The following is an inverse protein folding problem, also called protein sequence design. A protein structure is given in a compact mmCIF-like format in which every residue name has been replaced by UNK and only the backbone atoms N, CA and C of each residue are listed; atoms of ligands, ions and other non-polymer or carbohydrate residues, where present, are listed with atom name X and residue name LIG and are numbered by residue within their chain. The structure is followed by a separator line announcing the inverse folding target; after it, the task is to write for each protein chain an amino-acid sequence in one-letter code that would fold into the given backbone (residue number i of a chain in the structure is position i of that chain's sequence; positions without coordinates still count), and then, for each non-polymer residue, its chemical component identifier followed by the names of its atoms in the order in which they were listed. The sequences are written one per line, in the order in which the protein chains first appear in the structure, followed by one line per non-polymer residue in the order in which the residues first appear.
data_IF_678021364478
#
_entry.id   IF_678021364478
#
_cell.length_a   1.000
_cell.length_b   1.000
_cell.length_c   1.000
_cell.angle_alpha   90.00
_cell.angle_beta   90.00
_cell.angle_gamma   90.00
#
_symmetry.space_group_name_H-M   'P 1'
#
loop_
_entity.id
_entity.type
_entity.pdbx_description
1 polymer ?
#
# COMPACT_ATOMS: atom_id res chain seq x y z
N UNK A 1 48.10 -19.53 -18.31
CA UNK A 1 49.04 -18.49 -17.30
C UNK A 1 48.43 -17.93 -16.41
N UNK A 2 47.64 -17.84 -15.28
CA UNK A 2 46.98 -16.71 -15.05
C UNK A 2 47.48 -17.04 -12.71
N UNK A 3 48.10 -16.36 -12.68
CA UNK A 3 48.91 -16.47 -11.52
C UNK A 3 47.79 -15.92 -10.55
N UNK A 4 47.17 -17.05 -9.65
CA UNK A 4 46.68 -16.88 -8.24
C UNK A 4 47.62 -16.14 -7.52
N UNK A 5 47.07 -14.89 -6.91
CA UNK A 5 48.07 -14.22 -5.80
C UNK A 5 46.78 -14.54 -4.57
N UNK A 6 46.95 -15.69 -3.31
CA UNK A 6 46.57 -15.49 -2.30
C UNK A 6 47.37 -14.26 -1.62
N UNK A 7 46.54 -13.59 -0.69
CA UNK A 7 47.18 -13.21 0.45
C UNK A 7 46.43 -13.70 1.89
N UNK A 8 47.88 -13.93 2.50
CA UNK A 8 48.21 -14.59 3.92
C UNK A 8 48.04 -13.17 4.30
N UNK A 9 46.63 -12.52 5.66
CA UNK A 9 47.06 -11.99 6.63
C UNK A 9 46.99 -12.22 7.87
N UNK A 10 48.49 -11.63 8.38
CA UNK A 10 48.87 -12.36 9.64
C UNK A 10 47.93 -11.62 10.68
N UNK A 11 47.42 -12.62 11.35
CA UNK A 11 46.56 -12.08 12.79
C UNK A 11 47.66 -11.85 14.20
N UNK A 12 47.65 -10.77 14.51
CA UNK A 12 48.37 -10.14 16.02
C UNK A 12 47.78 -10.16 16.59
N UNK A 13 48.26 -11.58 17.80
CA UNK A 13 47.74 -11.51 18.58
C UNK A 13 48.12 -10.03 19.86
N UNK A 14 47.53 -9.31 20.27
CA UNK A 14 48.03 -8.20 21.72
C UNK A 14 47.26 -9.11 22.20
N UNK A 15 48.57 -9.69 23.35
CA UNK A 15 47.78 -10.21 24.86
C UNK A 15 48.04 -8.79 25.62
N UNK A 16 47.30 -8.32 26.17
CA UNK A 16 47.34 -6.97 27.10
C UNK A 16 46.89 -7.66 28.75
N UNK A 17 48.13 -7.99 29.53
CA UNK A 17 47.90 -8.22 30.85
C UNK A 17 47.25 -6.71 31.57
N UNK A 18 46.36 -6.60 32.31
CA UNK A 18 46.22 -5.16 32.98
C UNK A 18 45.96 -5.63 34.14
N UNK A 19 46.16 -5.84 35.42
CA UNK A 19 45.85 -5.67 36.59
C UNK A 19 45.04 -4.67 36.63
N UNK A 20 43.72 -4.37 37.15
CA UNK A 20 42.81 -3.70 37.44
C UNK A 20 42.41 -3.36 38.55
N UNK A 21 43.17 -2.55 39.48
CA UNK A 21 42.92 -2.49 40.63
C UNK A 21 41.46 -2.10 40.77
N UNK A 22 40.75 -2.00 41.71
CA UNK A 22 39.36 -1.89 42.29
C UNK A 22 39.17 -0.55 42.19
N UNK A 23 37.54 0.00 41.35
CA UNK A 23 37.31 1.12 41.95
C UNK A 23 35.90 0.75 40.54
N UNK A 24 34.93 1.32 40.71
CA UNK A 24 33.98 1.77 40.73
C UNK A 24 33.48 1.33 39.48
N UNK A 25 32.04 -0.29 39.92
CA UNK A 25 31.64 -0.29 38.28
C UNK A 25 30.42 0.51 37.97
N UNK A 26 30.86 1.57 37.68
CA UNK A 26 29.89 1.88 36.69
C UNK A 26 29.33 1.24 35.33
N UNK A 27 28.03 0.77 36.57
CA UNK A 27 27.41 -0.62 35.16
C UNK A 27 27.22 0.52 34.00
N UNK A 28 27.81 0.18 32.94
CA UNK A 28 27.81 1.04 31.40
C UNK A 28 26.12 0.42 31.13
N UNK A 29 25.56 1.83 31.41
CA UNK A 29 23.76 2.09 30.81
C UNK A 29 23.59 1.11 29.51
N UNK A 30 22.59 0.66 29.91
CA UNK A 30 22.03 -0.39 29.04
C UNK A 30 22.17 0.55 28.15
N UNK A 31 22.72 0.49 27.12
CA UNK A 31 22.59 1.80 25.63
C UNK A 31 21.23 1.13 25.26
N UNK A 32 20.76 2.75 25.23
CA UNK A 32 19.17 2.25 25.12
C UNK A 32 18.98 2.14 23.71
N UNK A 33 18.39 0.86 23.82
CA UNK A 33 18.15 0.05 22.27
C UNK A 33 16.99 0.99 21.60
N UNK A 34 17.61 2.03 20.55
CA UNK A 34 16.60 2.60 19.79
C UNK A 34 15.36 1.90 19.92
N UNK A 35 14.19 1.78 20.49
CA UNK A 35 13.33 0.75 20.45
C UNK A 35 12.68 1.61 18.83
N UNK A 36 13.34 0.69 17.56
CA UNK A 36 12.82 1.08 16.24
C UNK A 36 11.23 0.73 16.65
N UNK A 37 10.35 1.51 16.29
CA UNK A 37 8.87 1.54 16.71
C UNK A 37 9.03 1.29 15.23
N UNK A 38 8.65 0.24 14.62
CA UNK A 38 8.29 -0.45 13.73
C UNK A 38 7.15 -0.05 13.54
N UNK A 39 6.89 0.57 12.42
CA UNK A 39 5.28 0.96 12.49
C UNK A 39 4.47 -0.85 11.97
N UNK A 40 4.19 -1.18 13.08
CA UNK A 40 3.87 -2.44 13.00
C UNK A 40 2.48 -2.86 12.58
N UNK A 41 1.49 -1.66 12.16
CA UNK A 41 0.63 -1.66 11.78
C UNK A 41 0.44 -1.46 10.33
N UNK A 42 0.41 -1.93 9.75
CA UNK A 42 0.28 -1.99 8.59
C UNK A 42 -1.57 -2.00 8.27
N UNK A 43 -1.68 -0.45 7.64
CA UNK A 43 -2.85 0.12 7.98
C UNK A 43 -3.99 -0.29 6.37
N UNK A 44 -5.01 -0.71 6.10
CA UNK A 44 -5.74 -0.75 5.08
C UNK A 44 -6.47 0.32 5.25
N UNK A 45 -6.66 1.25 3.68
CA UNK A 45 -6.82 2.74 3.35
C UNK A 45 -8.42 2.66 3.88
N UNK A 46 -8.97 3.87 4.33
CA UNK A 46 -10.34 3.93 4.26
C UNK A 46 -11.22 3.93 3.27
N UNK A 47 -12.60 3.77 2.88
CA UNK A 47 -13.32 3.66 1.91
C UNK A 47 -13.44 5.04 1.05
N UNK A 48 -13.11 5.26 0.16
CA UNK A 48 -13.69 6.15 -1.23
C UNK A 48 -14.59 6.98 -0.88
N UNK A 49 -14.88 8.32 -1.12
CA UNK A 49 -15.90 9.06 -0.63
C UNK A 49 -16.48 9.51 -1.79
N UNK A 50 -17.55 10.33 -1.86
CA UNK A 50 -18.22 11.33 -2.81
C UNK A 50 -18.17 10.68 -4.82
N UNK A 51 -18.82 9.05 -4.48
CA UNK A 51 -18.34 8.95 -6.07
C UNK A 51 -19.74 9.60 -6.56
N UNK A 52 -19.27 10.16 -7.71
CA UNK A 52 -19.76 10.44 -8.64
C UNK A 52 -20.25 9.97 -10.12
N UNK A 53 -20.79 10.23 -10.79
CA UNK A 53 -20.58 9.27 -12.33
C UNK A 53 -21.63 10.48 -13.20
N UNK A 54 -20.40 10.80 -14.37
CA UNK A 54 -21.12 11.45 -15.67
C UNK A 54 -21.29 10.60 -16.91
N UNK A 55 -21.93 10.31 -17.05
CA UNK A 55 -22.82 9.43 -17.98
C UNK A 55 -22.80 10.02 -19.72
N UNK A 56 -22.26 10.08 -21.00
CA UNK A 56 -22.18 10.80 -22.15
C UNK A 56 -22.15 9.30 -23.10
N UNK A 57 -23.69 9.45 -23.74
CA UNK A 57 -24.19 8.27 -24.52
C UNK A 57 -23.57 7.33 -23.98
N UNK A 58 -22.96 5.92 -24.68
CA UNK A 58 -22.20 5.30 -24.06
C UNK A 58 -21.26 5.25 -23.38
N UNK A 59 -20.25 5.80 -22.99
CA UNK A 59 -19.34 6.59 -22.33
C UNK A 59 -19.93 7.14 -20.78
N UNK A 60 -18.69 6.19 -19.63
CA UNK A 60 -19.29 6.48 -18.42
C UNK A 60 -17.84 7.36 -17.43
N UNK A 61 -17.82 8.66 -17.23
CA UNK A 61 -16.65 8.88 -16.34
C UNK A 61 -17.28 8.84 -14.76
N UNK A 62 -16.10 8.28 -13.54
CA UNK A 62 -16.84 8.14 -12.56
C UNK A 62 -14.88 9.28 -11.88
N UNK A 63 -15.64 9.63 -10.65
CA UNK A 63 -14.45 10.38 -10.17
C UNK A 63 -15.09 10.33 -8.71
N UNK A 64 -14.02 10.52 -7.27
CA UNK A 64 -14.22 9.82 -6.26
C UNK A 64 -13.15 10.61 -5.32
N UNK A 65 -13.28 11.31 -4.04
CA UNK A 65 -12.53 11.40 -3.62
C UNK A 65 -11.06 10.67 -3.20
N UNK A 66 -9.83 11.19 -3.60
CA UNK A 66 -8.71 10.23 -3.11
C UNK A 66 -8.84 10.28 -1.59
N UNK A 67 -7.99 8.48 -1.05
CA UNK A 67 -7.80 7.91 -0.11
C UNK A 67 -6.07 8.20 0.17
N UNK A 68 -5.99 9.48 1.30
CA UNK A 68 -3.91 9.29 1.23
C UNK A 68 -3.26 8.09 1.61
N UNK A 69 -4.20 7.08 1.87
CA UNK A 69 -2.68 5.87 2.29
C UNK A 69 -3.41 4.82 1.41
N UNK A 70 -4.08 5.11 -0.23
CA UNK A 70 -4.91 4.20 -0.91
C UNK A 70 -3.39 4.12 -1.63
N UNK A 71 -2.97 3.15 -2.50
CA UNK A 71 -1.72 2.93 -3.92
C UNK A 71 -2.66 3.03 -4.97
N UNK A 72 -3.62 2.38 -5.00
CA UNK A 72 -4.77 1.89 -6.09
C UNK A 72 -5.90 1.99 -5.91
N UNK A 73 -6.86 2.03 -6.85
CA UNK A 73 -8.48 2.18 -6.46
C UNK A 73 -8.95 0.62 -7.02
N UNK A 74 -9.58 0.29 -7.17
CA UNK A 74 -10.12 -1.04 -7.66
C UNK A 74 -12.17 -0.49 -7.65
N UNK A 75 -12.33 -0.28 -8.93
CA UNK A 75 -13.67 0.53 -9.42
C UNK A 75 -14.30 -1.24 -10.26
N UNK A 76 -15.22 -1.53 -9.60
CA UNK A 76 -16.48 -2.20 -9.89
C UNK A 76 -17.64 -1.55 -10.38
N UNK A 77 -18.16 -2.25 -11.82
CA UNK A 77 -19.10 -1.62 -12.44
C UNK A 77 -20.26 -3.03 -12.44
N UNK A 78 -21.21 -3.23 -12.08
CA UNK A 78 -22.28 -4.05 -12.30
C UNK A 78 -23.76 -3.64 -12.39
N UNK A 79 -24.45 -4.74 -12.57
CA UNK A 79 -25.66 -4.81 -12.89
C UNK A 79 -26.61 -4.63 -11.44
N UNK A 80 -26.07 -4.84 -10.43
CA UNK A 80 -26.85 -4.71 -8.70
C UNK A 80 -25.91 -3.99 -8.46
N UNK A 81 -26.36 -3.58 -6.88
CA UNK A 81 -25.64 -2.94 -5.78
C UNK A 81 -24.53 -3.05 -4.82
N UNK A 82 -25.04 -4.40 -4.62
CA UNK A 82 -23.98 -5.53 -3.79
C UNK A 82 -22.90 -6.61 -4.59
N UNK A 83 -23.55 -7.28 -6.06
CA UNK A 83 -23.10 -8.30 -6.87
C UNK A 83 -23.00 -8.15 -8.58
N UNK A 84 -22.47 -8.93 -8.55
CA UNK A 84 -22.50 -9.07 -9.96
C UNK A 84 -21.57 -7.71 -10.95
N UNK A 85 -19.98 -7.71 -10.80
CA UNK A 85 -19.20 -7.06 -11.54
C UNK A 85 -19.56 -7.44 -12.87
N UNK A 86 -19.93 -6.54 -13.68
CA UNK A 86 -19.64 -6.08 -15.16
C UNK A 86 -18.16 -6.21 -15.65
N UNK A 87 -17.65 -5.40 -15.15
CA UNK A 87 -16.20 -4.32 -15.05
C UNK A 87 -15.39 -4.25 -13.71
N UNK A 88 -14.51 -4.92 -13.66
CA UNK A 88 -13.32 -4.94 -12.52
C UNK A 88 -12.26 -4.63 -13.29
N UNK A 89 -11.82 -3.35 -12.38
CA UNK A 89 -10.71 -2.49 -13.56
C UNK A 89 -9.57 -1.46 -11.84
N UNK A 90 -8.60 -1.59 -12.37
CA UNK A 90 -7.73 -0.88 -11.48
C UNK A 90 -7.12 0.52 -11.86
N UNK A 91 -6.76 1.70 -10.57
CA UNK A 91 -6.32 2.57 -11.35
C UNK A 91 -5.56 3.42 -10.16
N UNK A 92 -4.38 4.18 -10.43
CA UNK A 92 -4.06 4.65 -9.11
C UNK A 92 -4.55 6.41 -9.08
N UNK A 93 -5.21 6.66 -10.39
CA UNK A 93 -5.80 7.51 -10.01
C UNK A 93 -7.58 8.06 -9.38
N UNK A 94 -7.84 8.82 -9.04
CA UNK A 94 -9.35 9.04 -8.26
C UNK A 94 -10.27 9.26 -9.20
N UNK A 95 -10.22 8.87 -10.62
CA UNK A 95 -11.12 8.97 -11.57
C UNK A 95 -10.81 7.96 -12.26
N UNK A 96 -12.10 7.61 -13.36
CA UNK A 96 -11.73 6.60 -14.19
C UNK A 96 -12.92 6.55 -15.41
N UNK A 97 -12.53 6.65 -17.12
CA UNK A 97 -13.53 6.68 -17.55
C UNK A 97 -13.81 5.28 -18.52
N UNK A 98 -14.66 4.62 -18.64
CA UNK A 98 -15.55 3.35 -19.13
C UNK A 98 -16.03 3.99 -20.37
N UNK A 99 -15.52 2.84 -21.81
CA UNK A 99 -16.19 3.07 -22.90
C UNK A 99 -17.31 1.97 -23.23
N UNK A 100 -18.03 1.84 -23.71
CA UNK A 100 -18.68 1.02 -25.04
C UNK A 100 -19.74 -0.17 -23.73
N UNK A 101 -20.35 0.59 -22.01
CA UNK A 101 -21.15 -0.01 -21.85
C UNK A 101 -22.24 -0.51 -22.60
N UNK A 102 -22.65 -1.57 -22.19
CA UNK A 102 -24.06 -1.94 -22.53
C UNK A 102 -25.07 -0.79 -22.06
N UNK A 103 -26.82 -0.57 -22.65
CA UNK A 103 -27.45 0.01 -22.61
C UNK A 103 -28.65 -0.64 -20.92
N UNK A 104 -28.73 0.00 -19.88
CA UNK A 104 -29.30 -0.59 -18.89
C UNK A 104 -28.84 0.04 -17.62
N UNK A 105 -29.07 0.14 -16.29
CA UNK A 105 -29.04 0.63 -15.56
C UNK A 105 -27.70 -0.22 -15.06
N UNK A 106 -26.79 0.60 -14.86
CA UNK A 106 -25.51 -0.17 -13.42
C UNK A 106 -25.26 0.66 -12.48
N UNK A 107 -24.70 -0.22 -11.85
CA UNK A 107 -23.92 0.22 -10.51
C UNK A 107 -22.45 0.57 -10.32
N UNK A 108 -22.27 1.00 -9.96
CA UNK A 108 -20.61 1.86 -9.45
C UNK A 108 -20.26 1.34 -7.77
N UNK A 109 -18.58 1.15 -8.15
CA UNK A 109 -18.41 1.10 -6.18
C UNK A 109 -16.92 1.61 -6.88
N UNK A 110 -16.87 1.97 -5.77
CA UNK A 110 -14.96 2.24 -5.55
C UNK A 110 -14.36 1.42 -4.12
N UNK A 111 -13.31 0.43 -3.93
CA UNK A 111 -12.73 0.47 -3.69
C UNK A 111 -11.18 0.99 -2.96
N UNK A 112 -10.49 1.72 -1.99
CA UNK A 112 -9.18 1.75 -2.02
C UNK A 112 -8.20 0.65 -2.09
N UNK A 113 -7.00 0.54 -2.22
CA UNK A 113 -6.31 -0.70 -2.29
C UNK A 113 -4.97 -0.04 -1.45
N UNK A 114 -3.78 -0.66 -1.07
CA UNK A 114 -2.71 -0.52 -0.49
C UNK A 114 -2.17 -1.91 0.04
N UNK A 115 -0.53 -1.89 0.01
CA UNK A 115 0.04 -3.39 0.25
C UNK A 115 -0.31 -3.86 1.48
N UNK A 116 -1.41 -3.34 2.33
CA UNK A 116 -1.75 -3.74 3.49
C UNK A 116 -3.28 -4.80 3.31
N UNK A 117 -4.43 -4.26 2.45
CA UNK A 117 -5.16 -4.67 1.75
C UNK A 117 -6.61 -3.53 1.58
N UNK A 118 -7.77 -4.37 1.43
CA UNK A 118 -8.59 -3.19 -0.04
C UNK A 118 -9.49 -2.67 1.71
N UNK A 119 -9.98 -1.31 1.13
CA UNK A 119 -10.65 -0.99 1.97
C UNK A 119 -12.09 -1.50 2.02
N UNK A 120 -13.43 -0.81 2.96
CA UNK A 120 -15.05 -1.52 1.96
C UNK A 120 -15.16 -0.26 0.91
N UNK A 121 -16.11 -0.52 0.56
CA UNK A 121 -16.64 -0.05 -1.07
C UNK A 121 -17.11 1.27 -0.42
N UNK A 122 -17.20 2.21 -1.23
CA UNK A 122 -17.67 3.08 -1.36
C UNK A 122 -19.26 2.90 -1.31
N UNK A 123 -20.31 3.91 -1.16
CA UNK A 123 -21.77 3.59 -1.43
C UNK A 123 -22.20 3.70 -3.23
N UNK A 124 -22.70 3.04 -3.76
CA UNK A 124 -23.06 2.07 -4.75
C UNK A 124 -24.17 3.82 -4.99
N UNK A 125 -23.32 3.36 -6.70
CA UNK A 125 -23.65 4.78 -6.98
C UNK A 125 -24.67 4.17 -8.45
N UNK A 126 -26.00 4.26 -8.61
CA UNK A 126 -26.34 4.24 -10.08
C UNK A 126 -26.53 5.35 -10.68
N UNK A 127 -26.50 4.59 -12.03
CA UNK A 127 -26.58 5.32 -13.73
C UNK A 127 -27.17 4.50 -14.70
N UNK A 128 -27.24 5.42 -15.71
CA UNK A 128 -28.16 4.59 -16.72
C UNK A 128 -27.67 5.32 -18.01
N UNK A 129 -27.23 4.02 -18.75
CA UNK A 129 -26.70 4.15 -20.19
C UNK A 129 -27.86 3.91 -20.95
N UNK A 130 -27.68 4.47 -22.15
CA UNK A 130 -28.75 4.77 -22.94
C UNK A 130 -28.42 3.88 -24.50
#
# INVERSE_FOLDING_TARGET
MRTLRVWIGIAALMSVTGCANGGDVTSPSPLAVATQTVPSSCAVPGAPGNLSVDVIGASVSLSWSAVGDAADFVVLVGWTPSSAETLLTNTPEAHHSIDSLPAGTHYARVHAHNWCGTSAPSDPVSFRVQ
#
